data_IF_545713035155
#
_entry.id   IF_545713035155
#
_cell.length_a   1.000
_cell.length_b   1.000
_cell.length_c   1.000
_cell.angle_alpha   90.00
_cell.angle_beta   90.00
_cell.angle_gamma   90.00
#
_symmetry.space_group_name_H-M   'P 1'
#
loop_
_entity.id
_entity.type
_entity.pdbx_description
1 polymer ?
#
# COMPACT_ATOMS: atom_id res chain seq x y z
N UNK A 1 -12.29 -1.75 -17.35
CA UNK A 1 -11.17 -1.69 -17.58
C UNK A 1 -10.34 -1.49 -16.50
N UNK A 2 -9.41 -2.10 -16.14
CA UNK A 2 -8.70 -2.05 -14.93
C UNK A 2 -7.72 -1.26 -15.04
N UNK A 3 -8.05 0.07 -14.23
CA UNK A 3 -7.35 1.29 -13.89
C UNK A 3 -6.41 1.10 -12.89
N UNK A 4 -4.77 1.65 -13.14
CA UNK A 4 -3.91 1.70 -12.33
C UNK A 4 -3.70 3.09 -11.50
N UNK A 5 -3.56 3.45 -9.78
CA UNK A 5 -3.58 4.34 -9.60
C UNK A 5 -1.92 4.60 -8.70
N UNK A 6 -0.99 5.30 -8.88
CA UNK A 6 0.30 5.54 -8.61
C UNK A 6 -0.05 6.29 -7.13
N UNK A 7 0.59 5.84 -5.84
CA UNK A 7 0.33 6.27 -4.71
C UNK A 7 1.65 6.86 -4.14
N UNK A 8 1.54 8.42 -3.78
CA UNK A 8 3.09 8.77 -3.20
C UNK A 8 3.56 9.46 -1.82
N UNK A 9 2.13 9.23 -1.33
CA UNK A 9 2.19 10.44 0.16
C UNK A 9 1.01 9.45 0.86
N UNK A 10 0.43 9.00 2.10
CA UNK A 10 -0.28 8.44 3.16
C UNK A 10 -1.48 8.60 2.41
N UNK A 11 -1.30 10.44 2.46
CA UNK A 11 -2.94 10.72 1.94
C UNK A 11 -3.36 10.11 0.80
N UNK A 12 -2.84 10.41 0.04
CA UNK A 12 -3.01 9.63 -1.48
C UNK A 12 -3.20 7.76 -1.35
N UNK A 13 -3.23 7.37 -0.67
CA UNK A 13 -3.40 6.50 0.07
C UNK A 13 -4.47 5.84 0.23
N UNK A 14 -4.73 7.23 1.09
CA UNK A 14 -6.33 7.16 2.57
C UNK A 14 -7.10 7.24 0.91
N UNK A 15 -6.89 8.32 -0.05
CA UNK A 15 -7.90 8.50 -1.21
C UNK A 15 -8.45 7.21 -1.95
N UNK A 16 -7.10 6.26 -1.99
CA UNK A 16 -7.41 5.05 -2.77
C UNK A 16 -7.80 4.24 -2.26
N UNK A 17 -7.73 4.19 -0.72
CA UNK A 17 -8.80 2.80 0.10
C UNK A 17 -10.23 3.40 -0.24
N UNK A 18 -10.51 4.59 -0.22
CA UNK A 18 -11.66 4.79 -0.50
C UNK A 18 -12.50 4.40 -1.65
N UNK A 19 -11.56 3.98 -2.83
CA UNK A 19 -11.99 3.80 -4.28
C UNK A 19 -12.03 2.22 -4.12
N UNK A 20 -11.99 1.44 -2.73
CA UNK A 20 -11.82 0.28 -2.88
C UNK A 20 -11.23 -0.86 -3.93
N UNK A 21 -9.94 -0.70 -4.09
CA UNK A 21 -9.10 -1.41 -4.29
C UNK A 21 -9.15 -2.70 -4.57
N UNK A 22 -9.09 -3.39 -5.84
CA UNK A 22 -9.10 -5.09 -5.58
C UNK A 22 -7.46 -5.46 -5.49
N UNK A 23 -6.20 -4.26 -5.49
CA UNK A 23 -5.23 -4.48 -3.90
C UNK A 23 -4.49 -3.39 -4.69
N UNK A 24 -3.69 -3.53 -3.68
CA UNK A 24 -2.27 -3.14 -4.03
C UNK A 24 -0.74 -3.72 -3.87
N UNK A 25 -0.10 -3.00 -4.92
CA UNK A 25 1.42 -3.70 -4.45
C UNK A 25 2.40 -2.65 -4.94
N UNK A 26 3.55 -3.05 -4.85
CA UNK A 26 4.88 -2.51 -5.00
C UNK A 26 5.44 -3.17 -6.65
N UNK A 27 5.55 -2.65 -7.32
CA UNK A 27 6.05 -2.98 -8.90
C UNK A 27 7.59 -3.24 -8.08
N UNK A 28 7.88 -4.88 -8.43
CA UNK A 28 9.48 -4.74 -8.60
C UNK A 28 10.07 -4.67 -9.97
N UNK A 29 11.34 -5.25 -10.10
CA UNK A 29 12.07 -5.46 -10.75
C UNK A 29 11.77 -6.36 -11.88
N UNK A 30 12.20 -6.38 -13.23
CA UNK A 30 11.46 -7.51 -14.19
C UNK A 30 10.07 -8.11 -14.44
N UNK A 31 8.92 -6.89 -14.26
CA UNK A 31 7.36 -7.55 -13.65
C UNK A 31 7.50 -7.87 -12.55
N UNK A 32 7.99 -8.19 -11.84
CA UNK A 32 7.72 -8.94 -10.31
C UNK A 32 6.40 -8.08 -9.68
N UNK A 33 5.69 -8.63 -8.57
CA UNK A 33 4.81 -8.15 -8.00
C UNK A 33 4.40 -8.24 -6.52
N UNK A 34 4.79 -7.21 -5.51
CA UNK A 34 4.56 -7.54 -3.82
C UNK A 34 3.17 -7.31 -3.83
N UNK A 35 1.79 -7.76 -3.63
CA UNK A 35 0.75 -7.69 -3.73
C UNK A 35 0.16 -7.94 -2.36
N UNK A 36 -0.36 -6.83 -1.80
CA UNK A 36 -0.87 -6.19 -0.58
C UNK A 36 -2.67 -6.23 -0.56
N UNK A 37 -3.03 -6.29 0.55
CA UNK A 37 -4.63 -5.81 1.25
C UNK A 37 -4.25 -4.67 1.81
N UNK A 38 -4.89 -4.03 1.64
CA UNK A 38 -4.57 -2.60 2.62
C UNK A 38 -5.53 -1.56 3.30
N UNK A 39 -5.96 -1.56 4.89
CA UNK A 39 -7.23 -0.69 5.27
C UNK A 39 -6.89 0.02 6.01
N UNK A 40 -7.89 0.83 6.65
CA UNK A 40 -7.43 2.16 7.56
C UNK A 40 -8.39 1.89 8.86
N UNK A 41 -7.58 1.89 9.71
CA UNK A 41 -8.40 2.33 10.57
C UNK A 41 -8.88 3.52 10.91
N UNK A 42 -9.60 5.06 10.82
CA UNK A 42 -9.88 5.75 11.42
C UNK A 42 -9.90 6.16 12.80
N UNK A 43 -10.02 5.42 13.65
CA UNK A 43 -10.58 5.48 15.45
C UNK A 43 -8.99 5.50 16.00
N UNK A 44 -8.25 4.08 15.39
CA UNK A 44 -6.89 4.58 16.17
C UNK A 44 -5.75 4.55 14.96
N UNK A 45 -5.74 5.97 13.39
CA UNK A 45 -5.21 5.85 12.73
C UNK A 45 -4.05 5.20 12.35
N UNK A 46 -4.50 4.17 12.24
CA UNK A 46 -3.55 2.70 11.31
C UNK A 46 -4.16 2.11 10.49
N UNK A 47 -2.55 1.79 9.86
CA UNK A 47 -2.78 1.10 8.58
C UNK A 47 -3.36 -0.31 8.82
N UNK A 48 -3.70 -1.29 8.21
CA UNK A 48 -3.97 -2.59 8.42
C UNK A 48 -3.57 -2.88 6.81
N UNK A 49 -2.09 -3.99 7.37
CA UNK A 49 -1.27 -4.09 5.52
C UNK A 49 -1.63 -5.61 6.09
N UNK A 50 -2.03 -6.28 5.03
CA UNK A 50 -1.61 -7.88 4.74
C UNK A 50 -1.07 -7.96 3.41
N UNK A 51 0.05 -8.92 3.63
CA UNK A 51 0.93 -9.43 2.15
C UNK A 51 0.08 -10.87 2.33
N UNK A 52 0.58 -10.66 0.70
CA UNK A 52 -0.56 -11.84 -0.16
C UNK A 52 0.47 -12.83 -0.22
N UNK A 53 1.45 -12.79 -0.15
CA UNK A 53 2.40 -13.30 -0.27
C UNK A 53 3.01 -14.91 0.69
N UNK A 54 3.07 -13.94 2.00
CA UNK A 54 3.30 -14.98 3.06
C UNK A 54 2.24 -14.71 4.08
N UNK A 55 1.09 -13.94 3.82
CA UNK A 55 -0.45 -13.97 4.90
C UNK A 55 0.48 -13.31 6.08
N UNK A 56 1.34 -12.48 6.13
CA UNK A 56 1.62 -11.88 7.38
C UNK A 56 0.80 -10.09 7.56
N UNK A 57 0.67 -9.62 9.00
CA UNK A 57 -0.27 -8.56 9.36
C UNK A 57 0.91 -7.95 10.03
N UNK A 58 0.08 -6.85 9.81
CA UNK A 58 0.84 -5.32 10.10
C UNK A 58 0.65 -4.57 10.83
N UNK A 59 0.18 -4.12 11.53
CA UNK A 59 -0.70 -2.34 12.23
C UNK A 59 0.35 -1.38 12.25
N UNK A 60 0.49 0.02 11.24
CA UNK A 60 1.53 0.66 10.71
C UNK A 60 0.60 2.03 11.27
N UNK A 61 1.29 2.91 12.01
CA UNK A 61 0.87 3.96 11.56
C UNK A 61 1.60 5.07 10.61
N UNK A 62 0.92 6.49 9.95
CA UNK A 62 1.16 6.53 8.33
C UNK A 62 3.13 6.83 9.00
N UNK A 63 3.29 7.13 10.12
CA UNK A 63 5.11 7.26 10.27
C UNK A 63 5.63 6.32 9.83
N UNK A 64 5.46 5.03 10.32
CA UNK A 64 5.63 3.68 10.56
C UNK A 64 5.46 2.91 9.23
N UNK A 65 4.33 3.05 8.22
CA UNK A 65 4.37 2.88 7.16
C UNK A 65 5.75 3.47 6.19
N UNK A 66 5.39 4.97 6.33
CA UNK A 66 6.85 5.73 5.61
C UNK A 66 8.07 5.62 5.64
N UNK A 67 8.32 3.85 6.74
CA UNK A 67 9.67 4.30 7.30
C UNK A 67 10.48 3.03 6.73
N UNK A 68 11.55 2.85 6.30
CA UNK A 68 12.40 2.10 5.59
C UNK A 68 12.09 0.37 6.63
N UNK A 69 12.46 1.21 8.47
CA UNK A 69 12.58 0.01 9.48
C UNK A 69 11.38 -0.87 9.56
N UNK A 70 10.24 -0.56 9.08
CA UNK A 70 9.06 -1.28 9.34
C UNK A 70 8.59 -2.21 8.19
N UNK A 71 9.03 -1.69 6.33
CA UNK A 71 8.92 -2.38 5.54
C UNK A 71 8.97 -1.79 4.64
N UNK A 72 8.37 -1.87 3.03
CA UNK A 72 8.85 -1.54 1.84
C UNK A 72 7.98 -0.81 0.77
N UNK A 73 7.02 -0.50 1.75
CA UNK A 73 5.75 0.77 1.48
C UNK A 73 6.34 1.05 1.15
N UNK A 74 6.67 2.46 2.71
CA UNK A 74 7.45 4.07 2.50
C UNK A 74 7.94 4.42 1.25
N UNK A 75 9.34 3.24 1.31
CA UNK A 75 10.15 3.50 0.10
C UNK A 75 9.55 3.48 -1.34
N UNK A 76 8.93 2.09 -1.96
CA UNK A 76 7.78 2.31 -2.83
C UNK A 76 7.08 3.33 -3.27
N UNK A 77 6.27 4.19 -2.46
CA UNK A 77 5.51 5.14 -2.61
C UNK A 77 6.50 6.44 -2.66
N UNK A 78 7.74 6.27 -2.10
CA UNK A 78 8.70 8.05 -2.32
C UNK A 78 9.26 7.28 -3.88
N UNK A 79 9.62 6.79 -4.15
CA UNK A 79 10.22 5.98 -5.54
C UNK A 79 9.05 6.06 -7.00
N UNK A 80 8.04 5.83 -6.43
CA UNK A 80 6.69 6.04 -7.48
C UNK A 80 6.24 4.67 -8.30
N UNK A 81 6.67 3.56 -6.71
CA UNK A 81 6.38 1.97 -7.48
C UNK A 81 5.20 1.83 -6.43
N UNK A 82 5.05 2.14 -5.95
CA UNK A 82 3.31 1.71 -5.33
C UNK A 82 2.29 2.17 -5.99
N UNK A 83 1.27 1.09 -6.07
CA UNK A 83 -0.10 1.37 -6.67
C UNK A 83 -0.71 0.62 -6.41
N UNK A 84 -2.52 1.08 -6.42
CA UNK A 84 -3.56 1.09 -5.98
C UNK A 84 -4.00 -0.07 -7.78
N UNK A 85 -4.92 -0.75 -7.65
CA UNK A 85 -5.44 -1.56 -8.98
C UNK A 85 -7.11 -1.55 -8.46
N UNK A 86 -7.92 -0.34 -9.24
CA UNK A 86 -9.26 -0.33 -9.23
C UNK A 86 -9.78 -0.50 -10.20
N UNK A 87 -11.03 -1.40 -10.44
CA UNK A 87 -12.02 -2.14 -11.55
C UNK A 87 -12.63 -0.86 -12.27
#
# INVERSE_FOLDING_TARGET
MRRFIRIKTPNALLEAIKQKPVRFFILLNYGGLSSKRIGYDRRKRIFKVRNLIDDSRQELTARQLMSPKHGNIGPAMRGGDFYAEVA
#
